data_IF_295018355029
#
_entry.id   IF_295018355029
#
_cell.length_a   1.000
_cell.length_b   1.000
_cell.length_c   1.000
_cell.angle_alpha   90.00
_cell.angle_beta   90.00
_cell.angle_gamma   90.00
#
_symmetry.space_group_name_H-M   'P 1'
#
loop_
_entity.id
_entity.type
_entity.pdbx_description
1 polymer ?
#
# COMPACT_ATOMS: atom_id res chain seq x y z
N UNK A 1 -9.49 4.98 -0.47
CA UNK A 1 -9.52 5.95 0.85
C UNK A 1 -10.89 6.49 1.26
N UNK A 2 -10.32 7.49 2.57
CA UNK A 2 -11.25 7.86 2.91
C UNK A 2 -11.33 9.31 2.41
N UNK A 3 -10.42 9.95 1.51
CA UNK A 3 -10.97 11.49 0.95
C UNK A 3 -11.43 11.30 -0.13
N UNK A 4 -12.55 11.79 -0.34
CA UNK A 4 -13.49 12.04 -1.45
C UNK A 4 -13.14 13.11 -2.64
N UNK A 5 -12.20 13.64 -2.28
CA UNK A 5 -11.75 14.88 -3.12
C UNK A 5 -10.71 13.53 -4.17
N UNK A 6 -9.99 13.03 -3.26
CA UNK A 6 -9.04 12.13 -3.93
C UNK A 6 -9.27 11.07 -4.42
N UNK A 7 -10.50 10.24 -4.18
CA UNK A 7 -11.24 9.27 -5.21
C UNK A 7 -11.57 10.09 -6.36
N UNK A 8 -12.11 11.17 -5.89
CA UNK A 8 -12.70 11.96 -7.21
C UNK A 8 -11.29 12.24 -8.11
N UNK A 9 -10.37 12.69 -7.82
CA UNK A 9 -9.44 12.53 -8.63
C UNK A 9 -8.99 11.31 -9.14
N UNK A 10 -8.49 10.16 -8.14
CA UNK A 10 -8.08 9.16 -9.16
C UNK A 10 -9.33 8.77 -10.69
N UNK A 11 -10.60 8.72 -10.13
CA UNK A 11 -11.29 9.00 -11.26
C UNK A 11 -11.19 9.50 -12.31
N UNK A 12 -10.72 10.92 -12.10
CA UNK A 12 -10.90 11.90 -13.29
C UNK A 12 -9.74 11.16 -13.90
N UNK A 13 -7.89 10.94 -13.21
CA UNK A 13 -6.68 10.50 -13.97
C UNK A 13 -6.83 9.24 -14.87
N UNK A 14 -8.21 8.24 -13.91
CA UNK A 14 -8.72 7.10 -14.64
C UNK A 14 -9.17 7.31 -16.71
N UNK A 15 -9.71 8.37 -16.27
CA UNK A 15 -10.16 8.75 -17.45
C UNK A 15 -9.65 9.23 -18.26
N UNK A 16 -8.56 10.12 -17.99
CA UNK A 16 -7.27 10.76 -18.83
C UNK A 16 -6.48 9.75 -19.24
N UNK A 17 -6.28 8.13 -18.50
CA UNK A 17 -5.53 7.51 -18.79
C UNK A 17 -6.39 6.78 -20.01
N UNK A 18 -7.57 6.52 -20.37
CA UNK A 18 -8.61 5.54 -20.78
C UNK A 18 -9.07 4.58 -20.44
N UNK A 19 -8.87 4.34 -19.40
CA UNK A 19 -9.74 3.70 -18.46
C UNK A 19 -11.50 4.00 -17.62
N UNK A 20 -11.97 4.55 -18.31
CA UNK A 20 -13.18 5.70 -18.15
C UNK A 20 -13.73 3.97 -17.75
N UNK A 21 -13.89 2.90 -18.50
CA UNK A 21 -14.58 1.60 -19.36
C UNK A 21 -14.59 0.65 -18.51
N UNK A 22 -12.84 0.79 -17.49
CA UNK A 22 -12.20 -0.44 -16.92
C UNK A 22 -12.97 -0.81 -15.84
N UNK A 23 -13.23 -2.13 -15.23
CA UNK A 23 -14.07 -2.26 -14.33
C UNK A 23 -13.41 -1.81 -12.39
N UNK A 24 -13.22 -0.39 -12.66
CA UNK A 24 -12.38 -0.21 -11.54
C UNK A 24 -13.37 0.51 -10.34
N UNK A 25 -13.73 -0.24 -9.03
CA UNK A 25 -14.61 0.32 -7.81
C UNK A 25 -14.04 1.41 -7.39
N UNK A 26 -14.61 2.15 -7.20
CA UNK A 26 -14.00 3.48 -6.52
C UNK A 26 -15.12 3.64 -5.23
N UNK A 27 -14.30 3.69 -3.93
CA UNK A 27 -14.81 3.52 -2.93
C UNK A 27 -14.19 4.70 -1.70
N UNK A 28 -14.54 5.27 -1.59
CA UNK A 28 -14.63 6.40 -0.09
C UNK A 28 -15.11 5.88 1.20
N UNK A 29 -13.91 5.20 2.11
CA UNK A 29 -14.00 5.05 2.90
C UNK A 29 -13.02 4.88 3.87
N UNK A 30 -12.78 4.57 5.29
CA UNK A 30 -11.92 4.70 5.55
C UNK A 30 -11.21 3.25 5.38
N UNK A 31 -9.91 2.85 5.44
CA UNK A 31 -9.53 1.38 5.29
C UNK A 31 -9.22 0.48 5.70
N UNK A 32 -9.35 0.56 7.01
CA UNK A 32 -9.26 -0.33 8.32
C UNK A 32 -10.78 -1.11 8.13
N UNK A 33 -11.56 0.09 8.55
CA UNK A 33 -12.82 -0.16 8.52
C UNK A 33 -13.73 -1.11 6.87
N UNK A 34 -13.32 -0.96 6.13
CA UNK A 34 -13.70 -1.49 4.36
C UNK A 34 -12.93 -2.89 4.71
N UNK A 35 -11.51 -2.92 5.43
CA UNK A 35 -10.69 -4.36 5.24
C UNK A 35 -11.56 -5.13 6.19
N UNK A 36 -11.53 -4.43 7.22
CA UNK A 36 -12.53 -5.61 7.98
C UNK A 36 -14.20 -6.50 7.74
N UNK A 37 -14.59 -4.95 7.23
CA UNK A 37 -15.57 -5.64 6.25
C UNK A 37 -15.45 -6.79 5.02
N UNK A 38 -14.70 -6.50 4.57
CA UNK A 38 -14.16 -7.30 3.39
C UNK A 38 -14.05 -8.80 4.18
N UNK A 39 -13.15 -8.69 5.01
CA UNK A 39 -12.48 -10.23 5.65
C UNK A 39 -13.69 -10.87 5.98
N UNK A 40 -14.84 -10.00 6.95
CA UNK A 40 -15.55 -10.74 7.80
C UNK A 40 -17.03 -11.15 6.20
N UNK A 41 -16.87 -10.61 5.32
CA UNK A 41 -17.50 -11.18 4.19
C UNK A 41 -17.02 -12.04 3.53
N UNK A 42 -15.65 -12.56 3.50
CA UNK A 42 -15.17 -13.80 2.97
C UNK A 42 -14.36 -13.00 1.61
N UNK A 43 -14.33 -12.00 1.42
CA UNK A 43 -13.53 -11.45 0.01
C UNK A 43 -12.34 -11.40 0.25
N UNK A 44 -11.70 -11.77 -0.74
CA UNK A 44 -10.19 -12.22 -1.09
C UNK A 44 -9.73 -11.22 -2.74
N UNK A 45 -8.81 -11.06 -2.45
CA UNK A 45 -7.80 -10.22 -3.45
C UNK A 45 -6.23 -10.92 -3.97
N UNK A 46 -6.11 -10.67 -5.46
CA UNK A 46 -5.14 -10.93 -5.78
C UNK A 46 -3.61 -10.05 -5.70
N UNK A 47 -4.06 -9.18 -5.24
CA UNK A 47 -3.01 -7.91 -5.05
C UNK A 47 -3.52 -6.97 -4.41
N UNK A 48 -2.34 -6.45 -3.58
CA UNK A 48 -2.44 -5.14 -2.28
C UNK A 48 -1.57 -3.57 -3.00
N UNK A 49 -2.08 -2.96 -3.20
CA UNK A 49 -0.92 -1.42 -3.17
C UNK A 49 -1.51 -1.03 -2.08
N UNK A 50 -0.49 -0.37 -1.45
CA UNK A 50 -0.60 0.64 -0.35
C UNK A 50 0.37 1.72 -0.33
N UNK A 51 0.08 2.88 -0.01
CA UNK A 51 0.40 4.14 0.29
C UNK A 51 0.37 5.20 1.57
N UNK A 52 0.26 4.56 2.02
CA UNK A 52 -0.21 5.05 3.99
C UNK A 52 0.78 6.05 4.44
N UNK A 53 -0.34 7.65 4.53
CA UNK A 53 0.64 8.58 5.08
C UNK A 53 1.24 8.72 6.09
N UNK A 54 2.47 9.43 6.14
CA UNK A 54 3.47 9.72 7.02
C UNK A 54 2.26 10.03 8.51
N UNK A 55 1.33 10.69 8.61
CA UNK A 55 0.08 11.19 9.44
C UNK A 55 -0.83 11.38 9.29
N UNK A 56 -1.60 11.63 9.73
CA UNK A 56 -3.36 11.86 9.35
C UNK A 56 -4.31 12.05 10.57
N UNK A 57 -5.31 12.87 10.42
CA UNK A 57 -6.65 12.65 11.48
C UNK A 57 -7.80 12.18 10.54
N UNK A 58 -8.09 11.27 11.92
CA UNK A 58 -9.46 11.01 11.19
C UNK A 58 -10.95 12.00 11.42
N UNK A 59 -11.73 11.71 11.15
CA UNK A 59 -13.05 12.60 11.28
C UNK A 59 -13.44 13.21 12.91
N UNK A 60 -13.19 11.88 13.85
CA UNK A 60 -13.32 11.75 15.40
C UNK A 60 -12.36 12.41 16.17
N UNK A 61 -10.99 12.90 15.31
CA UNK A 61 -9.89 12.98 16.10
C UNK A 61 -9.19 11.95 16.63
N UNK A 62 -8.95 10.42 15.56
CA UNK A 62 -8.50 9.57 15.51
C UNK A 62 -7.10 10.10 15.07
N UNK A 63 -6.32 9.49 15.14
CA UNK A 63 -4.52 10.05 15.16
C UNK A 63 -4.10 8.84 14.35
N UNK A 64 -3.49 8.95 13.19
CA UNK A 64 -2.87 7.91 12.16
C UNK A 64 -1.17 8.65 12.44
N UNK A 65 -0.35 7.56 12.94
CA UNK A 65 1.44 7.58 12.66
C UNK A 65 1.16 6.64 12.36
N UNK A 66 2.38 6.25 11.47
CA UNK A 66 3.13 5.45 10.43
C UNK A 66 3.70 4.31 11.14
N UNK A 67 4.57 5.14 11.99
CA UNK A 67 5.67 4.07 12.98
C UNK A 67 4.83 3.54 14.14
N UNK A 68 3.75 3.67 14.11
CA UNK A 68 2.59 3.39 15.05
C UNK A 68 1.70 2.28 14.99
N UNK A 69 1.41 2.76 13.23
CA UNK A 69 0.16 1.89 12.68
C UNK A 69 0.43 1.29 11.04
N UNK A 70 1.52 0.98 10.30
CA UNK A 70 1.50 -0.07 9.64
C UNK A 70 1.59 -0.99 9.48
N UNK A 71 2.14 -1.77 10.44
CA UNK A 71 2.56 -3.04 11.08
C UNK A 71 1.28 -3.85 11.25
N UNK A 72 0.03 -2.89 11.69
CA UNK A 72 -1.26 -3.58 12.19
C UNK A 72 -1.94 -3.29 10.56
N UNK A 73 -1.32 -2.26 10.17
CA UNK A 73 -2.27 -2.43 9.16
C UNK A 73 -2.29 -3.54 7.38
N UNK A 74 -0.68 -3.61 7.98
CA UNK A 74 0.23 -4.95 6.53
C UNK A 74 -0.44 -6.41 7.29
N UNK A 75 -0.60 -6.31 8.49
CA UNK A 75 -1.11 -7.45 9.12
C UNK A 75 -2.79 -8.18 8.85
N UNK A 76 -3.70 -6.77 8.52
CA UNK A 76 -4.84 -6.87 8.38
C UNK A 76 -5.28 -7.03 7.47
N UNK A 77 -4.56 -5.97 6.57
CA UNK A 77 -4.96 -6.75 4.71
C UNK A 77 -4.16 -7.68 4.24
N UNK A 78 -3.07 -8.33 4.89
CA UNK A 78 -2.74 -9.59 4.39
C UNK A 78 -3.78 -10.80 4.20
N UNK A 79 -4.70 -10.62 5.50
CA UNK A 79 -5.62 -11.61 5.49
C UNK A 79 -6.53 -11.39 4.38
N UNK A 80 -7.18 -10.45 3.75
CA UNK A 80 -7.18 -10.22 2.09
C UNK A 80 -6.80 -11.05 0.55
N UNK A 81 -5.64 -11.42 1.18
CA UNK A 81 -4.65 -12.14 0.26
C UNK A 81 -5.70 -13.46 -0.34
N UNK A 82 -5.75 -13.83 -1.61
CA UNK A 82 -6.49 -14.95 -2.07
C UNK A 82 -5.28 -16.22 -1.78
N UNK A 83 -5.62 -17.62 -2.15
CA UNK A 83 -5.01 -18.57 -1.83
C UNK A 83 -3.68 -18.17 -2.88
N UNK A 84 -4.23 -18.20 -3.67
CA UNK A 84 -2.65 -18.39 -4.69
C UNK A 84 -2.74 -16.63 -5.57
N UNK A 85 -1.73 -15.52 -4.46
CA UNK A 85 -2.02 -14.33 -4.43
C UNK A 85 -0.15 -14.02 -5.74
N UNK A 86 -0.54 -12.88 -6.31
CA UNK A 86 0.28 -12.29 -7.60
C UNK A 86 1.43 -11.16 -6.38
N UNK A 87 0.45 -10.15 -5.55
CA UNK A 87 1.87 -9.54 -5.64
C UNK A 87 1.30 -8.27 -4.04
N UNK A 88 2.16 -8.10 -3.07
CA UNK A 88 1.84 -6.86 -2.18
C UNK A 88 3.34 -5.81 -2.30
N UNK A 89 2.10 -4.37 -2.72
CA UNK A 89 3.27 -3.49 -2.57
C UNK A 89 2.90 -2.44 -1.24
N UNK A 90 3.62 -2.01 -0.58
CA UNK A 90 3.77 -0.86 0.33
C UNK A 90 4.67 0.15 -0.32
N UNK A 91 4.34 1.61 -0.66
CA UNK A 91 5.06 2.81 -0.37
C UNK A 91 4.97 3.66 0.86
N UNK A 92 6.26 3.82 1.17
CA UNK A 92 6.37 5.26 2.30
C UNK A 92 6.96 6.43 1.94
N UNK A 93 6.76 7.55 2.13
CA UNK A 93 7.57 8.64 1.73
C UNK A 93 8.19 8.98 3.14
N UNK A 94 7.82 8.24 4.11
CA UNK A 94 7.73 8.77 5.47
C UNK A 94 9.56 8.73 5.62
N UNK A 95 10.25 9.91 6.04
CA UNK A 95 11.78 10.16 6.38
C UNK A 95 12.34 9.45 7.51
N UNK A 96 12.70 8.36 7.65
CA UNK A 96 13.40 7.19 8.41
C UNK A 96 12.95 6.51 8.63
N UNK A 97 11.89 5.30 7.74
CA UNK A 97 11.30 4.70 7.80
C UNK A 97 12.31 3.53 6.48
N UNK A 98 13.10 2.87 7.26
CA UNK A 98 14.04 1.96 6.02
C UNK A 98 13.62 0.75 5.84
N UNK A 99 14.21 0.85 4.50
CA UNK A 99 13.04 -0.14 3.32
C UNK A 99 13.14 -1.53 4.53
N UNK A 100 14.69 -1.96 4.35
CA UNK A 100 14.43 -3.24 5.87
C UNK A 100 13.43 -3.54 6.89
N UNK A 101 12.19 -2.38 7.12
CA UNK A 101 11.17 -2.50 7.83
C UNK A 101 10.25 -3.02 7.01
N UNK A 102 10.17 -2.92 5.56
CA UNK A 102 9.36 -2.99 4.71
C UNK A 102 9.03 -4.59 4.45
N UNK A 103 10.59 -5.08 4.47
CA UNK A 103 10.78 -6.29 3.93
C UNK A 103 10.74 -7.19 5.36
N UNK A 104 10.81 -6.87 6.54
CA UNK A 104 10.65 -7.53 7.30
C UNK A 104 9.13 -7.65 7.63
N UNK A 105 8.39 -6.73 7.69
CA UNK A 105 6.85 -6.87 7.65
C UNK A 105 6.19 -7.75 6.70
N UNK A 106 6.81 -7.72 5.31
CA UNK A 106 6.34 -8.57 4.23
C UNK A 106 6.82 -10.10 4.38
N UNK A 107 7.87 -10.10 4.91
CA UNK A 107 8.09 -11.80 5.21
C UNK A 107 7.47 -12.33 6.13
N UNK A 108 7.53 -11.41 7.25
CA UNK A 108 6.05 -12.09 8.56
C UNK A 108 4.69 -12.51 7.63
N UNK A 109 4.15 -11.39 7.59
CA UNK A 109 2.69 -11.44 7.58
C UNK A 109 2.78 -11.90 5.87
N UNK A 110 3.23 -12.00 5.12
CA UNK A 110 2.70 -12.80 3.49
C UNK A 110 3.85 -13.78 3.22
N UNK A 111 5.12 -13.26 3.46
CA UNK A 111 6.15 -14.55 2.94
C UNK A 111 6.16 -15.93 3.77
N UNK A 112 5.92 -15.73 4.76
CA UNK A 112 5.52 -16.73 5.54
C UNK A 112 4.42 -17.94 5.57
N UNK A 113 3.39 -17.58 4.75
CA UNK A 113 2.09 -17.82 4.51
C UNK A 113 2.35 -18.19 3.10
N UNK A 114 2.83 -17.41 2.14
CA UNK A 114 2.66 -17.51 0.91
C UNK A 114 3.56 -18.36 0.16
N UNK A 115 5.38 -17.89 0.94
CA UNK A 115 6.57 -18.27 -0.21
C UNK A 115 7.01 -16.93 -1.05
N UNK A 116 7.10 -17.15 -1.74
CA UNK A 116 7.37 -15.90 -3.16
C UNK A 116 8.53 -15.45 -2.60
N UNK A 117 8.89 -14.33 -3.23
CA UNK A 117 10.04 -13.21 -2.96
C UNK A 117 9.55 -12.06 -2.05
N UNK A 118 10.76 -11.33 -1.62
CA UNK A 118 10.63 -9.89 -0.91
C UNK A 118 11.63 -9.21 -1.26
N UNK A 119 11.64 -7.75 -1.78
CA UNK A 119 12.40 -7.07 -1.81
C UNK A 119 12.13 -5.64 -1.46
N UNK A 120 13.24 -4.95 -0.97
CA UNK A 120 12.68 -3.67 -0.55
C UNK A 120 13.81 -2.89 -0.92
N UNK A 121 13.77 -1.10 -1.37
CA UNK A 121 14.25 -0.41 -1.77
C UNK A 121 14.35 0.74 -1.55
N UNK A 122 15.38 1.85 -1.57
CA UNK A 122 14.63 3.39 -1.32
C UNK A 122 14.37 3.84 -2.37
N UNK A 123 13.24 4.63 -2.46
CA UNK A 123 12.61 5.50 -3.47
C UNK A 123 12.97 7.06 -3.74
N UNK A 124 13.58 7.65 -4.75
CA UNK A 124 14.49 8.71 -4.63
C UNK A 124 14.01 9.13 -6.36
N UNK A 125 13.94 10.24 -6.30
CA UNK A 125 13.75 11.22 -7.56
C UNK A 125 15.44 11.47 -8.29
N UNK A 126 15.41 10.90 -9.76
CA UNK A 126 17.18 11.31 -9.96
C UNK A 126 16.92 13.36 -10.39
N UNK A 127 17.83 13.59 -9.87
CA UNK A 127 18.31 15.10 -9.78
C UNK A 127 19.42 15.41 -11.33
N UNK A 128 19.11 15.46 -12.03
CA UNK A 128 19.68 15.56 -13.51
C UNK A 128 21.07 16.79 -13.38
N UNK A 129 20.63 17.60 -12.71
CA UNK A 129 22.07 18.75 -12.87
C UNK A 129 23.14 18.23 -11.62
N UNK A 130 22.91 17.30 -11.09
CA UNK A 130 24.00 17.01 -10.17
C UNK A 130 24.58 15.44 -10.33
N UNK A 131 23.34 14.37 -11.22
CA UNK A 131 24.04 13.04 -11.49
C UNK A 131 23.61 12.22 -9.62
N UNK A 132 23.34 13.27 -8.63
CA UNK A 132 22.61 12.72 -7.39
C UNK A 132 21.05 12.21 -7.65
N UNK A 133 20.38 11.43 -6.25
CA UNK A 133 19.31 10.64 -6.30
C UNK A 133 18.93 11.66 -4.89
N UNK A 134 17.00 12.38 -4.61
CA UNK A 134 17.13 12.95 -3.77
C UNK A 134 15.87 11.78 -3.12
N UNK A 135 16.40 11.50 -2.21
CA UNK A 135 15.48 10.16 -1.24
C UNK A 135 14.28 10.80 -1.10
N UNK A 136 12.93 9.99 -1.16
CA UNK A 136 12.10 10.26 -1.45
C UNK A 136 11.09 9.41 -0.17
N UNK A 137 11.31 8.30 -0.24
CA UNK A 137 11.12 7.02 0.71
C UNK A 137 11.41 5.78 0.73
N UNK A 138 10.54 4.64 0.71
CA UNK A 138 11.16 3.32 1.21
C UNK A 138 9.81 2.29 -0.41
N UNK A 139 9.69 1.51 -0.81
CA UNK A 139 9.37 0.96 -1.68
C UNK A 139 9.70 -0.27 -1.24
N UNK A 140 8.48 -1.74 -0.66
CA UNK A 140 8.81 -2.81 -0.21
C UNK A 140 7.50 -3.27 -0.78
N UNK A 141 8.29 -4.83 -1.97
CA UNK A 141 7.43 -5.84 -2.38
C UNK A 141 7.38 -7.02 -2.16
N UNK A 142 6.61 -8.34 -2.28
CA UNK A 142 6.50 -8.99 -2.21
C UNK A 142 5.71 -9.58 -3.41
N UNK A 143 5.96 -10.68 -3.77
CA UNK A 143 5.43 -11.21 -5.19
C UNK A 143 5.94 -12.79 -5.11
N UNK A 144 4.61 -13.53 -5.62
CA UNK A 144 4.65 -14.72 -6.05
C UNK A 144 5.81 -15.37 -7.02
N UNK A 145 6.51 -14.28 -8.23
CA UNK A 145 7.14 -14.69 -9.37
C UNK A 145 8.17 -13.84 -8.29
N UNK A 146 9.31 -14.54 -8.94
CA UNK A 146 11.15 -13.53 -9.13
C UNK A 146 10.70 -12.47 -10.06
N UNK A 147 11.05 -11.37 -9.54
CA UNK A 147 11.10 -9.97 -10.73
C UNK A 147 12.29 -9.32 -10.32
#
# INVERSE_FOLDING_TARGET
DASKGMVGWAKENARSSGLESAPIRWIVDDCVKFVEREIRRGNHYDGIIMDPPSYGRGPKGEIWKIEESIHPLVKLCAQLLSDDPLFYLINSYTTGLAPAVLTYMLSIEVGKKHGGFVRSEEVGLPVTRTGLVLPCGASGRWSSTPV
#
